data_IF_144073343492
#
_entry.id   IF_144073343492
#
_cell.length_a   1.000
_cell.length_b   1.000
_cell.length_c   1.000
_cell.angle_alpha   90.00
_cell.angle_beta   90.00
_cell.angle_gamma   90.00
#
_symmetry.space_group_name_H-M   'P 1'
#
loop_
_entity.id
_entity.type
_entity.pdbx_description
1 polymer ?
#
# COMPACT_ATOMS: atom_id res chain seq x y z
N UNK A 1 33.68 8.92 7.22
CA UNK A 1 32.37 8.61 6.87
C UNK A 1 32.81 7.53 5.86
N UNK A 2 32.30 5.94 6.14
CA UNK A 2 32.71 4.88 4.96
C UNK A 2 31.43 5.18 4.16
N UNK A 3 30.38 5.30 4.23
CA UNK A 3 29.36 5.41 3.32
C UNK A 3 28.71 7.01 3.01
N UNK A 4 28.25 6.75 1.65
CA UNK A 4 27.56 7.84 1.16
C UNK A 4 25.86 7.33 0.83
N UNK A 5 24.96 8.11 1.11
CA UNK A 5 23.67 8.09 1.53
C UNK A 5 22.71 8.33 0.05
N UNK A 6 21.81 7.95 -0.62
CA UNK A 6 21.11 8.24 -1.89
C UNK A 6 21.12 9.69 -1.92
N UNK A 7 20.62 10.66 -1.51
CA UNK A 7 20.93 11.94 -0.90
C UNK A 7 22.07 12.44 -1.08
N UNK A 8 23.17 12.05 -1.33
CA UNK A 8 24.33 12.53 -0.88
C UNK A 8 25.22 12.71 0.55
N UNK A 9 24.53 12.61 1.17
CA UNK A 9 24.77 12.74 2.61
C UNK A 9 25.56 11.52 3.06
N UNK A 10 26.69 12.00 3.69
CA UNK A 10 27.81 11.05 4.22
C UNK A 10 28.03 10.63 5.74
N UNK A 11 27.52 9.19 5.68
CA UNK A 11 27.29 8.67 7.36
C UNK A 11 28.04 7.40 7.70
N UNK A 12 28.32 7.17 8.79
CA UNK A 12 28.58 5.74 9.28
C UNK A 12 29.87 6.09 10.69
N UNK A 13 30.34 5.38 11.45
CA UNK A 13 31.18 5.35 12.78
C UNK A 13 30.06 6.16 13.60
N UNK A 14 29.01 6.35 13.63
CA UNK A 14 27.97 7.25 14.11
C UNK A 14 27.95 8.88 14.22
N UNK A 15 28.38 8.68 13.18
CA UNK A 15 28.59 10.64 12.24
C UNK A 15 27.99 10.86 11.58
N UNK A 16 27.37 11.97 11.01
CA UNK A 16 26.48 12.15 9.63
C UNK A 16 27.34 13.63 9.24
N UNK A 17 27.41 13.31 7.47
CA UNK A 17 27.49 15.15 7.00
C UNK A 17 26.73 15.06 5.71
N UNK A 18 26.86 16.54 5.37
CA UNK A 18 25.78 16.64 4.23
C UNK A 18 24.00 16.79 4.65
N UNK A 19 23.27 16.21 5.94
CA UNK A 19 22.42 15.98 6.41
C UNK A 19 21.85 17.22 7.01
N UNK A 20 21.29 18.19 6.39
CA UNK A 20 20.79 19.53 6.94
C UNK A 20 20.27 19.08 8.52
N UNK A 21 20.64 19.80 9.85
CA UNK A 21 19.98 19.54 10.99
C UNK A 21 20.54 18.34 11.56
N UNK A 22 21.74 17.34 10.96
CA UNK A 22 22.11 16.28 11.81
C UNK A 22 23.62 16.13 11.66
N UNK A 23 24.07 17.21 10.86
CA UNK A 23 25.52 17.62 10.95
C UNK A 23 26.34 17.58 12.41
N UNK A 24 25.44 18.06 13.18
CA UNK A 24 26.01 18.27 14.56
C UNK A 24 26.29 16.63 15.51
N UNK A 25 25.60 15.65 14.37
CA UNK A 25 25.18 14.66 15.30
C UNK A 25 26.87 13.77 15.07
N UNK A 26 27.13 13.39 16.45
CA UNK A 26 28.35 12.13 17.45
C UNK A 26 27.83 11.19 17.62
N UNK A 27 29.37 10.76 17.68
CA UNK A 27 28.55 9.24 18.85
C UNK A 27 27.88 9.17 19.82
N UNK A 28 28.26 10.37 21.04
CA UNK A 28 27.85 10.76 21.87
C UNK A 28 25.86 11.10 21.76
N UNK A 29 25.45 11.16 20.54
CA UNK A 29 24.15 11.33 20.50
C UNK A 29 23.41 10.14 19.75
N UNK A 30 23.81 9.37 19.85
CA UNK A 30 23.29 7.57 19.87
C UNK A 30 23.54 6.87 21.22
N UNK A 31 22.51 5.97 21.21
CA UNK A 31 22.50 4.92 22.35
C UNK A 31 24.03 4.33 21.73
N UNK A 32 24.35 4.32 23.43
CA UNK A 32 25.42 3.53 23.26
C UNK A 32 26.33 2.90 24.79
N UNK A 33 27.03 1.78 24.77
CA UNK A 33 27.57 1.51 25.88
C UNK A 33 28.32 2.91 27.01
N UNK A 34 28.28 2.83 27.92
CA UNK A 34 28.32 3.70 29.09
C UNK A 34 29.90 3.98 28.73
N UNK A 35 31.05 3.27 28.60
CA UNK A 35 32.31 3.51 28.94
C UNK A 35 33.01 3.33 26.81
N UNK A 36 31.90 3.17 26.25
CA UNK A 36 32.22 3.87 24.42
C UNK A 36 31.38 3.96 23.68
N UNK A 37 31.64 4.78 23.37
CA UNK A 37 30.66 5.87 22.24
C UNK A 37 30.23 5.43 20.95
N UNK A 38 31.63 4.50 20.86
CA UNK A 38 31.15 3.76 18.93
C UNK A 38 30.57 2.06 19.37
N UNK A 39 30.42 1.80 20.63
CA UNK A 39 29.81 0.56 20.59
C UNK A 39 27.96 0.42 21.06
N UNK A 40 26.82 -0.02 20.17
CA UNK A 40 25.79 0.12 20.59
C UNK A 40 25.63 -0.48 21.68
N UNK A 41 24.28 -0.04 22.25
CA UNK A 41 24.00 -0.41 23.63
C UNK A 41 23.11 -2.03 23.40
N UNK A 42 22.53 -1.97 22.89
CA UNK A 42 21.84 -3.03 21.95
C UNK A 42 21.68 -2.93 20.81
N UNK A 43 21.40 -4.80 20.08
CA UNK A 43 20.74 -4.97 18.82
C UNK A 43 20.27 -5.42 18.21
N UNK A 44 19.16 -5.16 17.14
CA UNK A 44 17.92 -5.88 17.07
C UNK A 44 18.33 -5.77 15.72
N UNK A 45 17.65 -7.15 15.51
CA UNK A 45 17.66 -7.71 13.59
C UNK A 45 17.82 -8.80 13.49
N UNK A 46 17.98 -9.83 12.34
CA UNK A 46 17.95 -11.08 11.84
C UNK A 46 19.15 -11.64 12.56
N UNK A 47 20.10 -11.26 13.04
CA UNK A 47 20.83 -11.56 14.22
C UNK A 47 20.56 -12.44 15.87
N UNK A 48 19.39 -11.42 16.14
CA UNK A 48 18.66 -11.48 17.44
C UNK A 48 17.37 -12.00 17.27
N UNK A 49 16.71 -12.47 15.98
CA UNK A 49 15.69 -13.02 15.86
C UNK A 49 14.62 -11.87 15.75
N UNK A 50 15.06 -10.57 15.96
CA UNK A 50 14.00 -9.74 16.15
C UNK A 50 13.53 -9.31 17.52
N UNK A 51 14.45 -10.09 18.44
CA UNK A 51 13.77 -9.78 20.03
C UNK A 51 14.89 -8.58 20.42
N UNK A 52 13.88 -8.13 21.28
CA UNK A 52 14.18 -6.81 22.22
C UNK A 52 14.80 -7.27 23.47
N UNK A 53 16.14 -6.86 23.92
CA UNK A 53 16.73 -6.84 25.36
C UNK A 53 15.58 -6.78 26.16
N UNK A 54 15.20 -6.88 27.07
CA UNK A 54 14.59 -6.04 28.28
C UNK A 54 12.73 -6.17 28.08
N UNK A 55 12.46 -6.75 26.36
CA UNK A 55 10.93 -6.43 25.79
C UNK A 55 11.27 -4.55 25.50
N UNK A 56 12.26 -3.95 25.47
CA UNK A 56 12.52 -3.02 24.82
C UNK A 56 13.44 -2.82 23.75
N UNK A 57 13.10 -2.64 22.43
CA UNK A 57 13.94 -2.09 21.21
C UNK A 57 14.13 -0.73 21.36
N UNK A 58 13.58 0.28 21.94
CA UNK A 58 14.07 1.62 21.42
C UNK A 58 15.17 2.36 21.56
N UNK A 59 16.20 1.58 22.46
CA UNK A 59 17.86 2.20 22.66
C UNK A 59 18.51 1.10 21.89
N UNK A 60 17.90 0.04 20.92
CA UNK A 60 18.81 -0.74 20.06
C UNK A 60 19.06 -0.40 18.93
N UNK A 61 20.16 -0.58 17.71
CA UNK A 61 20.47 -0.32 16.74
C UNK A 61 20.08 -1.37 16.11
N UNK A 62 18.91 -0.87 15.02
CA UNK A 62 18.20 -1.85 14.30
C UNK A 62 18.94 -1.96 13.26
N UNK A 63 19.69 -3.05 12.68
CA UNK A 63 20.71 -3.45 11.90
C UNK A 63 21.71 -2.60 11.69
N UNK A 64 22.45 -2.88 13.04
CA UNK A 64 23.71 -1.82 13.07
C UNK A 64 23.20 -0.36 12.42
N UNK A 65 22.12 0.27 12.57
CA UNK A 65 21.88 1.61 12.04
C UNK A 65 21.78 2.44 13.55
N UNK A 66 22.85 3.38 13.55
CA UNK A 66 22.90 3.54 15.08
C UNK A 66 21.53 4.46 15.60
N UNK A 67 21.17 3.82 16.62
CA UNK A 67 19.95 4.45 17.30
C UNK A 67 20.21 5.92 17.61
N UNK A 68 19.31 6.84 17.80
CA UNK A 68 19.34 8.28 18.09
C UNK A 68 18.83 8.57 19.96
N UNK A 69 19.78 8.57 20.56
CA UNK A 69 19.18 9.11 21.71
C UNK A 69 18.11 9.59 22.09
N UNK A 70 17.07 9.71 21.92
CA UNK A 70 16.14 10.61 21.91
C UNK A 70 15.46 11.43 23.28
N UNK A 71 16.07 10.74 24.33
CA UNK A 71 15.77 11.43 25.51
C UNK A 71 16.87 12.46 25.68
N UNK A 72 17.41 12.48 24.87
CA UNK A 72 18.09 13.93 25.06
C UNK A 72 17.70 15.00 23.96
N UNK A 73 17.35 16.28 25.10
CA UNK A 73 16.78 17.61 24.81
C UNK A 73 17.28 18.37 22.95
N UNK A 74 18.39 17.84 22.95
CA UNK A 74 19.14 17.95 21.85
C UNK A 74 19.60 17.23 20.58
N UNK A 75 19.27 16.10 21.21
CA UNK A 75 18.90 15.00 19.93
C UNK A 75 17.42 15.36 19.02
N UNK A 76 16.68 15.66 19.76
CA UNK A 76 15.20 16.27 19.57
C UNK A 76 14.70 17.31 19.11
N UNK A 77 15.88 18.18 19.09
CA UNK A 77 15.96 19.44 18.13
C UNK A 77 16.54 19.36 17.13
N UNK A 78 17.78 18.08 16.63
CA UNK A 78 17.91 17.96 15.84
C UNK A 78 16.89 17.32 14.66
N UNK A 79 16.73 16.68 15.47
CA UNK A 79 15.41 16.04 14.25
C UNK A 79 14.05 16.69 13.78
N UNK A 80 13.44 17.67 14.91
CA UNK A 80 12.60 19.00 14.87
C UNK A 80 12.75 19.61 13.98
N UNK A 81 14.17 19.82 13.58
CA UNK A 81 14.55 21.04 12.95
C UNK A 81 14.28 20.46 11.62
N UNK A 82 14.76 19.49 11.64
CA UNK A 82 14.35 18.60 9.75
C UNK A 82 12.64 18.89 9.75
N UNK A 83 11.83 18.21 10.75
CA UNK A 83 10.25 18.34 10.96
C UNK A 83 9.52 20.50 9.96
N UNK A 84 10.62 20.63 10.70
CA UNK A 84 10.41 22.17 10.56
C UNK A 84 10.33 22.98 9.05
N UNK A 85 11.79 22.31 8.65
CA UNK A 85 12.13 22.85 6.83
C UNK A 85 11.24 21.88 6.14
N UNK A 86 11.06 20.82 6.92
CA UNK A 86 9.35 19.79 5.63
C UNK A 86 8.36 20.61 5.99
N UNK A 87 7.48 20.63 6.72
CA UNK A 87 6.53 21.86 7.08
C UNK A 87 6.49 23.27 6.06
N UNK A 88 7.72 24.09 6.61
CA UNK A 88 8.01 25.53 5.57
C UNK A 88 7.83 25.34 4.36
N UNK A 89 8.37 23.95 3.94
CA UNK A 89 8.24 23.80 2.38
C UNK A 89 6.75 23.56 1.89
N UNK A 90 6.08 23.07 3.07
CA UNK A 90 4.55 22.61 2.64
C UNK A 90 4.20 20.83 2.83
N UNK A 91 5.16 20.47 3.29
CA UNK A 91 4.46 18.85 3.29
C UNK A 91 3.73 19.21 4.78
N UNK A 92 2.33 18.38 4.43
CA UNK A 92 1.15 18.11 5.46
C UNK A 92 1.00 17.37 6.14
N UNK A 93 2.27 15.99 5.47
CA UNK A 93 1.47 14.29 6.25
C UNK A 93 3.06 13.78 6.37
N UNK A 94 2.85 12.86 7.51
CA UNK A 94 4.33 12.22 7.53
C UNK A 94 3.64 10.81 7.73
N UNK A 95 5.00 9.78 7.09
CA UNK A 95 5.29 8.48 7.50
C UNK A 95 6.12 8.70 8.59
N UNK A 96 6.11 8.22 9.89
CA UNK A 96 7.09 7.91 10.38
C UNK A 96 8.01 6.70 10.22
N UNK A 97 8.77 6.53 9.89
CA UNK A 97 9.61 5.56 9.59
C UNK A 97 10.07 4.63 10.87
N UNK A 98 10.24 3.03 10.67
CA UNK A 98 10.72 2.38 11.79
C UNK A 98 10.07 2.63 13.42
N UNK A 99 8.96 3.43 13.52
CA UNK A 99 8.49 4.31 14.55
C UNK A 99 8.37 3.17 15.86
N UNK A 100 7.86 1.90 15.35
CA UNK A 100 8.62 1.03 15.87
C UNK A 100 9.13 0.92 17.22
N UNK A 101 10.31 1.57 16.70
CA UNK A 101 11.82 1.56 17.66
C UNK A 101 12.05 2.51 18.26
N UNK A 102 10.99 3.51 18.42
CA UNK A 102 11.14 4.89 19.21
C UNK A 102 10.22 4.85 20.46
N UNK A 103 10.90 5.76 21.40
CA UNK A 103 9.86 5.67 22.30
C UNK A 103 8.77 6.68 22.48
N UNK A 104 7.32 5.95 22.82
CA UNK A 104 6.09 7.10 22.43
C UNK A 104 6.47 8.53 22.95
N UNK A 105 7.05 8.80 23.98
CA UNK A 105 6.29 10.03 24.48
C UNK A 105 7.55 11.58 23.87
N UNK A 106 8.70 10.45 23.66
CA UNK A 106 10.02 10.80 22.94
C UNK A 106 9.54 11.31 21.59
N UNK A 107 9.19 10.41 20.44
CA UNK A 107 8.37 10.69 19.52
C UNK A 107 7.81 11.47 19.39
N UNK A 108 6.20 11.55 20.40
CA UNK A 108 5.03 12.52 20.22
C UNK A 108 5.82 13.90 20.55
N UNK A 109 6.73 14.18 21.81
CA UNK A 109 7.37 15.11 22.17
C UNK A 109 8.07 15.86 20.86
N UNK A 110 8.53 15.47 19.37
CA UNK A 110 8.70 16.01 17.96
C UNK A 110 8.21 16.09 16.77
N UNK A 111 7.20 15.11 17.10
CA UNK A 111 6.23 15.17 15.87
C UNK A 111 5.30 16.05 16.28
N UNK A 112 4.68 16.30 17.43
CA UNK A 112 3.77 16.90 17.73
C UNK A 112 3.81 18.50 17.47
N UNK A 113 5.12 18.95 17.66
CA UNK A 113 5.44 20.34 17.51
C UNK A 113 4.62 20.86 16.42
N UNK A 114 4.70 20.70 15.19
CA UNK A 114 4.10 20.71 14.00
C UNK A 114 2.56 20.48 13.92
N UNK A 115 1.58 20.85 13.31
CA UNK A 115 0.24 20.59 13.51
C UNK A 115 -0.11 19.92 11.68
N UNK A 116 0.62 18.80 11.56
CA UNK A 116 0.41 17.84 10.34
C UNK A 116 -0.96 17.47 9.99
N UNK A 117 -1.62 17.26 9.07
CA UNK A 117 -3.15 16.97 8.71
C UNK A 117 -2.91 15.06 8.53
N UNK A 118 -2.22 14.66 8.89
CA UNK A 118 -1.77 12.99 9.36
C UNK A 118 -0.34 12.80 9.31
N UNK A 119 -0.52 11.74 9.90
CA UNK A 119 0.92 11.16 10.92
C UNK A 119 0.56 10.02 11.09
N UNK A 120 1.32 9.22 10.47
CA UNK A 120 0.80 7.58 10.60
C UNK A 120 2.51 6.77 10.51
N UNK A 121 2.44 5.94 11.32
CA UNK A 121 3.59 5.26 11.96
C UNK A 121 3.71 4.03 11.51
N UNK A 122 4.88 3.41 10.62
CA UNK A 122 5.57 2.30 10.45
C UNK A 122 5.50 0.87 10.96
N UNK A 123 4.76 0.16 11.13
CA UNK A 123 4.76 -0.97 12.13
C UNK A 123 5.08 -2.46 10.72
N UNK A 124 5.40 -3.47 11.32
CA UNK A 124 5.05 -4.78 10.50
C UNK A 124 4.17 -5.43 10.88
N UNK A 125 3.06 -5.64 12.16
CA UNK A 125 2.19 -6.40 12.00
C UNK A 125 1.51 -6.65 13.74
N UNK A 126 2.29 -5.83 14.96
CA UNK A 126 1.93 -6.10 16.17
C UNK A 126 1.21 -5.44 16.37
N UNK A 127 0.76 -5.51 17.42
CA UNK A 127 -0.44 -4.70 18.16
C UNK A 127 0.39 -3.44 18.92
N UNK A 128 -0.25 -2.38 18.36
CA UNK A 128 0.40 -0.96 19.14
C UNK A 128 -0.24 -1.19 20.48
N UNK A 129 0.69 -0.36 21.83
CA UNK A 129 0.17 0.17 22.53
C UNK A 129 -0.73 1.16 22.10
N UNK A 130 -1.88 1.14 23.02
CA UNK A 130 -2.85 2.26 23.40
C UNK A 130 -2.42 3.61 22.63
N UNK A 131 -1.40 4.03 23.35
CA UNK A 131 -1.22 5.48 23.83
C UNK A 131 0.14 5.73 22.39
N UNK A 132 0.05 4.89 21.28
CA UNK A 132 1.06 5.35 19.83
C UNK A 132 -0.25 5.93 19.36
N UNK A 133 -1.24 5.32 19.28
CA UNK A 133 -1.94 6.24 18.25
C UNK A 133 -3.12 6.98 18.81
N UNK A 134 -2.88 7.40 20.30
CA UNK A 134 -3.10 8.46 21.02
C UNK A 134 -2.68 9.66 21.07
N UNK A 135 -0.69 9.15 20.96
CA UNK A 135 0.03 10.85 21.01
C UNK A 135 0.50 10.62 20.18
N UNK A 136 0.64 10.35 19.16
CA UNK A 136 1.68 9.79 18.15
C UNK A 136 0.87 9.95 16.64
N UNK A 137 0.24 9.38 16.08
CA UNK A 137 -0.33 9.26 14.71
C UNK A 137 -0.81 8.20 15.03
N UNK A 138 -1.50 7.88 13.11
CA UNK A 138 -1.88 6.42 12.86
C UNK A 138 -1.16 5.25 12.90
N UNK A 139 -1.85 3.88 13.02
CA UNK A 139 -0.82 2.98 12.80
C UNK A 139 -1.02 2.49 11.53
N UNK A 140 0.07 1.75 11.04
CA UNK A 140 0.04 1.30 9.46
C UNK A 140 -0.14 -0.09 9.57
N UNK A 141 -1.79 -0.72 9.18
CA UNK A 141 -1.98 -2.08 9.27
C UNK A 141 -2.10 -2.54 8.22
N UNK A 142 -0.26 -3.18 7.66
CA UNK A 142 0.26 -3.57 6.80
C UNK A 142 -0.70 -5.33 6.86
N UNK A 143 -1.42 -5.62 7.78
CA UNK A 143 -2.04 -6.80 7.81
C UNK A 143 -3.40 -7.35 6.99
N UNK A 144 -3.65 -6.38 6.89
CA UNK A 144 -4.96 -5.62 6.40
C UNK A 144 -4.98 -6.72 4.50
N UNK A 145 -3.78 -6.04 4.03
CA UNK A 145 -3.19 -6.73 2.56
C UNK A 145 -3.24 -8.17 2.95
N UNK A 146 -2.82 -8.98 4.17
CA UNK A 146 -2.80 -10.49 4.06
C UNK A 146 -4.24 -11.31 3.35
N UNK A 147 -5.34 -10.41 4.49
CA UNK A 147 -6.64 -10.81 4.38
C UNK A 147 -7.36 -10.77 2.66
N UNK A 148 -6.88 -9.46 2.11
CA UNK A 148 -6.84 -9.40 0.80
C UNK A 148 -6.49 -10.27 -0.07
N UNK A 149 -5.27 -10.30 -0.64
CA UNK A 149 -4.56 -10.75 -1.26
C UNK A 149 -4.81 -12.40 -0.79
N UNK A 150 -4.50 -13.50 0.28
CA UNK A 150 -4.77 -14.56 0.21
C UNK A 150 -6.39 -14.79 -0.10
N UNK A 151 -7.50 -13.54 -0.54
CA UNK A 151 -8.48 -14.53 -0.33
C UNK A 151 -8.85 -14.35 -2.32
N UNK A 152 -8.24 -13.60 -2.32
CA UNK A 152 -8.05 -13.07 -4.06
C UNK A 152 -7.02 -14.06 -4.65
N UNK A 153 -6.25 -14.15 -3.92
CA UNK A 153 -5.42 -15.48 -4.72
C UNK A 153 -5.20 -16.17 -4.14
N UNK A 154 -5.88 -16.59 -3.32
CA UNK A 154 -5.65 -18.22 -2.67
C UNK A 154 -6.31 -19.44 -2.91
N UNK A 155 -5.66 -20.18 -3.40
CA UNK A 155 -5.84 -21.96 -3.87
C UNK A 155 -7.28 -22.34 -3.96
N UNK A 156 -8.29 -21.58 -2.59
CA UNK A 156 -9.50 -22.43 -2.41
C UNK A 156 -10.69 -21.04 -2.80
N UNK A 157 -10.84 -20.95 -4.06
CA UNK A 157 -11.97 -19.90 -4.51
C UNK A 157 -12.76 -20.07 -4.21
N UNK A 158 -13.76 -21.37 -3.26
CA UNK A 158 -15.01 -21.50 -2.03
C UNK A 158 -14.47 -20.36 -1.06
N UNK A 159 -13.46 -19.85 -0.72
CA UNK A 159 -12.95 -18.73 0.41
C UNK A 159 -12.99 -17.52 -0.20
N UNK A 160 -13.24 -16.95 -1.63
CA UNK A 160 -13.32 -15.84 -1.81
C UNK A 160 -14.27 -15.15 -1.46
N UNK A 161 -15.37 -15.55 -0.79
CA UNK A 161 -16.93 -14.66 -0.07
C UNK A 161 -16.08 -14.21 1.25
N UNK A 162 -15.47 -14.69 2.07
CA UNK A 162 -14.72 -14.17 3.07
C UNK A 162 -14.23 -12.83 3.00
N UNK A 163 -14.00 -12.35 2.01
CA UNK A 163 -13.11 -10.83 1.59
C UNK A 163 -14.58 -9.84 1.92
N UNK A 164 -15.97 -10.19 1.94
CA UNK A 164 -16.97 -9.36 2.17
C UNK A 164 -17.26 -9.46 3.74
N UNK A 165 -16.25 -9.52 4.83
CA UNK A 165 -16.26 -9.71 6.28
C UNK A 165 -14.85 -8.79 6.82
N UNK A 166 -13.96 -8.36 6.00
CA UNK A 166 -12.72 -7.63 6.05
C UNK A 166 -13.44 -6.83 6.54
N UNK A 167 -13.05 -6.65 8.05
CA UNK A 167 -12.88 -5.55 8.49
C UNK A 167 -12.25 -4.89 9.85
N UNK A 168 -10.95 -5.64 9.42
CA UNK A 168 -9.87 -4.88 10.31
C UNK A 168 -8.42 -5.98 9.50
N UNK A 169 -7.46 -5.22 9.69
CA UNK A 169 -6.16 -5.94 9.63
C UNK A 169 -5.72 -6.99 10.84
N UNK A 170 -5.00 -6.20 11.91
CA UNK A 170 -4.81 -6.88 12.89
C UNK A 170 -6.47 -6.81 14.17
N UNK A 171 -6.37 -7.45 14.59
CA UNK A 171 -7.90 -7.79 15.11
C UNK A 171 -7.65 -6.51 16.51
N UNK A 172 -8.59 -6.21 16.52
CA UNK A 172 -9.06 -5.39 17.86
C UNK A 172 -8.37 -3.52 17.31
N UNK A 173 -7.64 -3.35 16.00
CA UNK A 173 -7.42 -2.31 15.01
C UNK A 173 -8.48 -1.56 14.51
N UNK A 174 -8.91 -0.44 14.70
CA UNK A 174 -10.43 0.15 14.14
C UNK A 174 -9.91 1.04 13.28
N UNK A 175 -10.60 1.52 12.00
CA UNK A 175 -10.55 1.95 10.90
C UNK A 175 -10.02 3.76 11.40
N UNK A 176 -10.18 4.28 12.60
CA UNK A 176 -9.90 5.67 12.96
C UNK A 176 -8.81 5.65 13.28
N UNK A 177 -7.98 4.45 13.79
CA UNK A 177 -6.60 4.44 14.56
C UNK A 177 -5.19 3.88 13.68
N UNK A 178 -6.19 3.81 12.10
CA UNK A 178 -4.77 3.55 10.75
C UNK A 178 -5.25 3.81 9.42
N UNK A 179 -4.18 3.77 9.15
CA UNK A 179 -3.92 3.27 7.78
C UNK A 179 -3.58 2.30 7.09
N UNK A 180 -4.23 1.93 5.75
CA UNK A 180 -3.95 0.69 5.10
C UNK A 180 -3.51 0.45 3.83
N UNK A 181 -2.20 0.19 3.92
CA UNK A 181 -1.59 -0.18 2.32
C UNK A 181 -1.45 -1.24 2.07
N UNK A 182 -2.37 -1.28 0.64
CA UNK A 182 -2.02 -2.48 -0.33
C UNK A 182 -1.71 -2.75 -0.24
N UNK A 183 -0.17 -2.12 -1.05
CA UNK A 183 1.45 -2.81 -0.92
C UNK A 183 2.66 -1.63 -0.50
N UNK A 184 3.71 -1.93 -0.57
CA UNK A 184 4.32 -1.27 0.26
C UNK A 184 6.38 -1.61 -0.10
N UNK A 185 6.76 -0.62 0.09
CA UNK A 185 8.29 -0.78 -0.17
C UNK A 185 9.22 -2.32 0.30
N UNK A 186 8.92 -2.49 1.26
CA UNK A 186 9.50 -3.22 2.13
C UNK A 186 9.27 -4.80 1.50
N UNK A 187 7.39 -4.89 1.82
CA UNK A 187 7.15 -5.91 1.61
C UNK A 187 6.42 -6.27 -0.01
N UNK A 188 7.40 -6.63 -0.35
CA UNK A 188 8.07 -7.00 -1.96
C UNK A 188 8.67 -8.30 -2.40
N UNK A 189 8.26 -8.56 -2.72
CA UNK A 189 8.78 -10.51 -4.07
C UNK A 189 9.79 -10.11 -5.28
N UNK A 190 10.61 -10.96 -5.39
CA UNK A 190 11.91 -10.67 -6.19
C UNK A 190 11.34 -11.22 -7.65
N UNK A 191 10.07 -12.03 -7.43
CA UNK A 191 9.68 -12.69 -8.58
C UNK A 191 7.89 -12.62 -8.42
N UNK A 192 7.22 -13.20 -8.97
CA UNK A 192 5.34 -12.99 -8.72
C UNK A 192 5.32 -14.08 -7.87
N UNK A 193 4.39 -13.90 -6.69
CA UNK A 193 4.02 -14.26 -6.06
C UNK A 193 2.55 -14.26 -5.29
N UNK A 194 1.41 -14.75 -5.59
CA UNK A 194 0.28 -14.70 -5.31
C UNK A 194 0.10 -14.14 -3.86
N UNK A 195 0.95 -14.69 -2.71
CA UNK A 195 0.45 -14.29 -1.68
C UNK A 195 1.39 -12.91 -1.22
N UNK A 196 2.07 -12.18 -2.24
CA UNK A 196 2.58 -10.77 -1.88
C UNK A 196 2.10 -9.90 -2.75
N UNK A 197 1.56 -8.88 -2.20
CA UNK A 197 1.29 -7.62 -3.30
C UNK A 197 2.41 -7.19 -3.92
N UNK A 198 1.82 -7.58 -4.87
CA UNK A 198 3.32 -6.88 -6.24
C UNK A 198 3.09 -6.79 -7.57
N UNK A 199 3.31 -5.88 -8.38
CA UNK A 199 2.82 -5.22 -9.94
C UNK A 199 3.29 -6.89 -10.42
N UNK A 200 4.36 -7.50 -10.51
CA UNK A 200 4.74 -8.68 -11.06
C UNK A 200 3.85 -10.24 -10.91
N UNK A 201 2.74 -9.59 -10.50
CA UNK A 201 1.54 -10.21 -10.07
C UNK A 201 0.51 -10.45 -11.51
N UNK A 202 0.97 -9.02 -12.16
CA UNK A 202 0.17 -8.86 -13.25
C UNK A 202 -1.15 -8.34 -12.81
N UNK A 203 -2.66 -9.46 -13.65
CA UNK A 203 -3.68 -8.71 -13.32
C UNK A 203 -4.03 -9.47 -12.55
N UNK A 204 -3.63 -9.86 -11.75
CA UNK A 204 -4.39 -10.69 -10.73
C UNK A 204 -4.33 -9.13 -9.44
N UNK A 205 -2.56 -8.45 -9.14
CA UNK A 205 -2.25 -7.51 -8.32
C UNK A 205 -3.60 -6.24 -9.01
N UNK A 206 -4.12 -6.28 -10.20
CA UNK A 206 -4.76 -5.11 -10.66
C UNK A 206 -6.35 -5.23 -10.13
N UNK A 207 -6.83 -6.13 -10.29
CA UNK A 207 -8.06 -6.88 -9.71
C UNK A 207 -7.62 -6.81 -8.05
N UNK A 208 -6.58 -6.67 -7.20
CA UNK A 208 -6.43 -6.86 -6.01
C UNK A 208 -6.36 -5.37 -5.53
N UNK A 209 -5.94 -4.26 -6.50
CA UNK A 209 -5.78 -3.66 -6.16
C UNK A 209 -7.57 -2.41 -5.96
N UNK A 210 -8.21 -2.87 -7.51
CA UNK A 210 -9.70 -2.41 -7.96
C UNK A 210 -10.63 -3.12 -6.51
N UNK A 211 -10.69 -3.99 -5.89
CA UNK A 211 -10.95 -4.16 -4.75
C UNK A 211 -10.71 -3.39 -3.48
N UNK A 212 -9.33 -3.53 -3.16
CA UNK A 212 -9.07 -2.66 -2.20
C UNK A 212 -9.83 -1.11 -2.14
N UNK A 213 -9.73 -0.65 -3.78
CA UNK A 213 -10.56 0.49 -3.43
C UNK A 213 -12.23 0.36 -3.85
N UNK A 214 -12.94 -0.63 -3.69
CA UNK A 214 -14.23 -0.72 -4.07
C UNK A 214 -14.65 -0.79 -2.42
N UNK A 215 -14.23 -2.05 -1.93
CA UNK A 215 -14.46 -2.31 -0.39
C UNK A 215 -14.65 -1.21 0.52
N UNK A 216 -15.94 -1.05 1.09
CA UNK A 216 -15.90 0.55 1.91
C UNK A 216 -15.14 0.70 3.10
N UNK A 217 -14.49 -0.38 3.88
CA UNK A 217 -13.50 -0.67 5.09
C UNK A 217 -12.33 0.19 4.71
N UNK A 218 -12.10 0.71 5.68
CA UNK A 218 -10.70 1.28 6.17
C UNK A 218 -10.77 2.81 5.31
N UNK A 219 -10.79 4.14 6.33
CA UNK A 219 -11.41 5.32 6.32
C UNK A 219 -10.28 6.04 5.00
N UNK A 220 -8.92 5.56 5.67
CA UNK A 220 -7.40 6.06 4.88
C UNK A 220 -6.52 4.88 4.37
N UNK A 221 -6.43 4.91 2.83
CA UNK A 221 -6.11 3.40 2.38
C UNK A 221 -5.14 3.84 1.47
N UNK A 222 -3.67 3.18 1.70
CA UNK A 222 -2.41 3.89 0.34
C UNK A 222 -2.22 3.11 -0.66
N UNK A 223 -2.60 3.42 -1.86
CA UNK A 223 -2.37 3.09 -3.50
C UNK A 223 -0.83 3.53 -3.38
N UNK A 224 -0.44 2.31 -4.38
CA UNK A 224 1.05 1.50 -4.68
C UNK A 224 1.83 2.78 -5.56
N UNK A 225 2.44 3.14 -5.93
CA UNK A 225 3.16 3.81 -7.57
C UNK A 225 4.76 3.29 -6.97
N UNK A 226 4.87 2.63 -8.13
CA UNK A 226 6.25 1.85 -8.00
C UNK A 226 6.89 2.17 -9.47
N UNK A 227 8.53 1.20 -9.49
CA UNK A 227 9.60 1.01 -10.80
C UNK A 227 9.94 -0.32 -10.34
N UNK A 228 10.39 -1.09 -11.45
CA UNK A 228 10.47 -2.20 -12.19
C UNK A 228 11.85 -2.91 -11.92
N UNK A 229 11.84 -3.76 -11.27
CA UNK A 229 13.18 -4.06 -10.73
C UNK A 229 13.85 -5.40 -10.70
N UNK A 230 14.78 -5.79 -10.45
CA UNK A 230 15.41 -7.44 -10.85
C UNK A 230 15.74 -7.69 -9.74
N UNK A 231 16.52 -6.95 -8.65
CA UNK A 231 16.72 -7.49 -7.28
C UNK A 231 16.51 -6.74 -6.30
N UNK A 232 16.25 -7.41 -5.22
CA UNK A 232 15.86 -6.44 -3.83
C UNK A 232 17.07 -5.29 -3.41
N UNK A 233 18.02 -4.99 -4.27
CA UNK A 233 18.89 -4.21 -4.02
C UNK A 233 19.01 -2.93 -5.17
N UNK A 234 18.18 -3.64 -6.29
CA UNK A 234 18.23 -2.00 -7.55
C UNK A 234 17.00 -1.06 -6.65
N UNK A 235 18.01 0.27 -7.23
CA UNK A 235 16.84 1.33 -6.98
C UNK A 235 16.15 1.57 -8.24
N UNK A 236 15.57 2.75 -8.61
CA UNK A 236 14.72 3.63 -9.50
C UNK A 236 15.49 3.98 -10.79
N UNK A 237 14.61 3.62 -11.46
CA UNK A 237 15.15 3.70 -12.99
C UNK A 237 16.41 4.95 -13.53
N UNK A 238 17.34 4.32 -14.01
CA UNK A 238 18.67 5.49 -14.16
C UNK A 238 19.73 5.05 -13.24
N UNK A 239 19.48 5.03 -12.33
CA UNK A 239 20.26 4.49 -11.38
C UNK A 239 21.54 3.29 -11.65
N UNK A 240 21.69 2.31 -12.21
CA UNK A 240 22.55 1.97 -13.16
C UNK A 240 23.17 2.42 -13.73
N UNK A 241 22.96 3.62 -14.66
CA UNK A 241 23.38 4.51 -15.35
C UNK A 241 24.91 5.39 -14.77
N UNK A 242 24.92 5.72 -13.58
CA UNK A 242 25.63 6.31 -13.05
C UNK A 242 27.11 6.00 -12.60
N UNK A 243 28.01 6.57 -13.16
CA UNK A 243 29.20 6.37 -12.98
C UNK A 243 30.05 6.94 -11.81
N UNK A 244 29.51 7.44 -10.68
CA UNK A 244 29.43 8.05 -9.74
C UNK A 244 28.79 7.89 -8.18
N UNK A 245 29.41 8.78 -7.12
CA UNK A 245 28.68 8.64 -5.83
C UNK A 245 27.04 9.26 -5.76
N UNK A 246 26.17 10.01 -6.81
CA UNK A 246 25.00 9.69 -6.86
C UNK A 246 23.98 9.12 -8.24
N UNK A 247 23.16 8.66 -7.53
CA UNK A 247 22.35 8.19 -8.32
C UNK A 247 21.25 9.61 -8.65
N UNK A 248 21.00 9.48 -10.09
CA UNK A 248 20.03 10.78 -10.86
C UNK A 248 18.95 9.41 -11.68
N UNK A 249 17.34 9.21 -10.89
CA UNK A 249 16.86 8.76 -11.57
C UNK A 249 16.13 8.97 -12.64
N UNK A 250 15.50 8.36 -13.83
CA UNK A 250 15.50 9.02 -14.96
C UNK A 250 13.94 9.24 -15.03
N UNK A 251 13.61 10.23 -15.26
CA UNK A 251 12.24 11.28 -15.43
C UNK A 251 11.20 10.25 -15.04
N UNK A 252 10.18 10.34 -14.80
CA UNK A 252 8.67 9.78 -15.08
C UNK A 252 8.03 9.94 -16.30
N UNK A 253 8.13 11.09 -16.38
CA UNK A 253 7.81 12.11 -17.77
C UNK A 253 8.72 12.41 -18.80
N UNK A 254 8.22 12.22 -20.08
CA UNK A 254 8.93 12.81 -21.53
C UNK A 254 9.07 14.16 -21.30
N UNK A 255 10.05 14.76 -22.49
CA UNK A 255 9.90 15.95 -22.79
C UNK A 255 8.54 17.30 -23.16
N UNK A 256 7.64 15.85 -23.41
CA UNK A 256 6.05 16.60 -24.01
C UNK A 256 5.07 16.55 -22.59
N UNK A 257 5.47 16.12 -21.46
CA UNK A 257 4.87 15.89 -20.54
C UNK A 257 3.65 14.37 -20.15
N UNK A 258 3.96 13.59 -20.81
CA UNK A 258 3.39 12.30 -20.88
C UNK A 258 4.09 11.38 -20.06
N UNK A 259 3.58 10.32 -19.09
CA UNK A 259 4.44 9.50 -18.62
C UNK A 259 4.76 8.28 -18.85
N UNK A 260 5.66 7.67 -18.87
CA UNK A 260 6.61 6.64 -19.20
C UNK A 260 6.07 5.31 -18.12
N UNK A 261 4.82 5.05 -18.03
CA UNK A 261 4.36 4.15 -17.46
C UNK A 261 3.99 2.96 -17.81
N UNK A 262 4.56 1.63 -17.26
CA UNK A 262 3.92 0.26 -17.38
C UNK A 262 2.82 0.41 -17.81
N UNK A 263 2.54 0.03 -18.84
CA UNK A 263 0.77 -0.43 -19.65
C UNK A 263 -0.49 -1.52 -18.40
N UNK A 264 -1.42 -1.12 -18.24
CA UNK A 264 -2.29 -1.85 -17.03
C UNK A 264 -1.83 -3.67 -17.89
N UNK A 265 -2.12 -4.62 -17.28
CA UNK A 265 -1.35 -5.61 -17.46
C UNK A 265 -2.70 -6.43 -17.50
N UNK A 266 -2.54 -7.34 -18.80
CA UNK A 266 -3.82 -8.14 -19.16
C UNK A 266 -3.61 -9.43 -18.98
N UNK A 267 -2.46 -9.65 -18.53
CA UNK A 267 -2.17 -11.52 -18.17
C UNK A 267 -1.63 -11.59 -16.49
N UNK A 268 -1.90 -13.04 -16.01
CA UNK A 268 -1.14 -12.98 -14.61
C UNK A 268 -0.24 -14.60 -14.82
N UNK A 269 0.52 -14.67 -14.38
CA UNK A 269 1.42 -13.81 -13.70
C UNK A 269 2.23 -12.65 -14.79
N UNK A 270 3.27 -11.01 -14.49
CA UNK A 270 3.44 -10.56 -15.76
C UNK A 270 4.58 -11.37 -16.54
N UNK A 271 4.95 -11.30 -17.90
CA UNK A 271 5.79 -12.11 -18.48
C UNK A 271 6.85 -11.43 -17.83
N UNK A 272 8.07 -12.41 -17.60
CA UNK A 272 9.33 -12.25 -17.09
C UNK A 272 10.05 -11.18 -17.34
N UNK A 273 10.04 -10.69 -18.80
CA UNK A 273 10.70 -9.64 -19.39
C UNK A 273 10.07 -8.39 -18.84
N UNK A 274 8.75 -8.27 -19.07
CA UNK A 274 7.89 -6.67 -18.47
C UNK A 274 8.47 -7.06 -16.99
N UNK A 275 8.04 -8.02 -16.28
CA UNK A 275 8.27 -8.03 -14.37
C UNK A 275 9.80 -7.27 -14.08
N UNK A 276 10.71 -7.69 -15.31
CA UNK A 276 12.08 -7.72 -14.68
C UNK A 276 12.49 -6.13 -15.56
N UNK A 277 11.76 -5.49 -16.19
CA UNK A 277 12.07 -4.18 -16.73
C UNK A 277 12.50 -3.49 -15.95
N UNK A 278 13.62 -2.08 -16.22
CA UNK A 278 14.03 -0.95 -15.40
C UNK A 278 12.89 -0.58 -15.61
N UNK A 279 12.00 0.34 -15.51
CA UNK A 279 11.24 1.10 -15.79
C UNK A 279 9.85 1.51 -14.42
N UNK A 280 9.58 2.98 -14.79
CA UNK A 280 8.42 3.20 -13.52
C UNK A 280 6.95 2.64 -14.27
N UNK A 281 6.21 1.43 -13.55
CA UNK A 281 5.20 0.66 -13.49
C UNK A 281 4.04 1.71 -13.25
N UNK A 282 4.10 2.91 -12.40
CA UNK A 282 3.46 3.95 -11.92
C UNK A 282 1.88 3.38 -12.05
N UNK A 283 1.03 1.26 -10.87
CA UNK A 283 0.25 1.11 -10.71
C UNK A 283 -0.89 1.75 -10.11
N UNK A 284 -0.52 3.11 -10.01
CA UNK A 284 -2.06 4.05 -9.62
C UNK A 284 -2.28 4.69 -10.77
N UNK A 285 -1.46 4.76 -11.94
CA UNK A 285 -2.02 5.29 -13.12
C UNK A 285 -2.54 3.76 -14.29
N UNK A 286 -2.78 2.70 -13.95
CA UNK A 286 -3.49 1.74 -14.97
C UNK A 286 -4.49 2.04 -15.25
N UNK A 287 -5.18 1.72 -15.73
CA UNK A 287 -6.94 1.80 -16.36
C UNK A 287 -7.91 1.27 -15.91
N UNK A 288 -8.76 2.01 -14.56
CA UNK A 288 -9.76 1.73 -13.52
C UNK A 288 -9.10 2.10 -12.58
N UNK A 289 -8.01 2.33 -12.01
CA UNK A 289 -7.49 3.08 -10.74
C UNK A 289 -7.99 4.37 -10.48
N UNK A 290 -8.44 5.38 -11.25
CA UNK A 290 -8.63 6.56 -11.48
C UNK A 290 -10.44 6.46 -10.92
N UNK A 291 -10.88 5.42 -12.09
CA UNK A 291 -12.61 5.69 -11.81
C UNK A 291 -12.59 4.82 -10.37
N UNK A 292 -11.96 3.66 -9.64
CA UNK A 292 -12.07 3.22 -8.76
C UNK A 292 -12.07 4.09 -6.95
N UNK A 293 -11.17 5.33 -7.40
CA UNK A 293 -10.52 6.16 -6.54
C UNK A 293 -11.80 7.26 -6.59
N UNK A 294 -12.67 7.13 -7.27
CA UNK A 294 -13.97 8.53 -7.19
C UNK A 294 -15.03 7.27 -6.93
N UNK A 295 -14.90 6.18 -7.42
CA UNK A 295 -16.20 5.44 -6.75
C UNK A 295 -16.18 5.06 -5.26
N UNK A 296 -14.95 4.55 -4.86
CA UNK A 296 -14.55 4.81 -3.50
C UNK A 296 -15.04 6.27 -2.34
N UNK A 297 -14.49 7.37 -3.23
CA UNK A 297 -14.83 8.60 -2.46
C UNK A 297 -15.94 9.10 -2.38
N UNK A 298 -16.86 8.63 -3.39
CA UNK A 298 -18.91 8.42 -3.62
C UNK A 298 -18.82 7.42 -3.09
N UNK A 299 -18.29 6.47 -2.14
CA UNK A 299 -19.49 5.08 -1.84
C UNK A 299 -18.86 4.62 -0.65
N UNK A 300 -17.72 4.71 -0.63
CA UNK A 300 -17.07 4.39 1.10
C UNK A 300 -18.26 4.58 2.83
N UNK A 301 -18.85 5.65 2.17
CA UNK A 301 -19.89 5.93 3.51
C UNK A 301 -20.92 5.12 3.80
N UNK A 302 -21.08 4.66 3.02
CA UNK A 302 -22.58 3.91 2.62
C UNK A 302 -21.88 2.51 3.12
N UNK A 303 -22.85 1.85 4.06
CA UNK A 303 -23.03 0.22 5.10
C UNK A 303 -22.92 -0.95 3.25
N UNK A 304 -22.31 -1.83 3.87
CA UNK A 304 -22.70 -3.17 2.70
C UNK A 304 -24.29 -3.46 2.95
N UNK A 305 -25.31 -3.38 1.82
CA UNK A 305 -26.49 -3.50 1.95
C UNK A 305 -27.08 -5.05 1.64
N UNK A 306 -26.36 -5.52 0.66
CA UNK A 306 -26.50 -6.92 -0.57
C UNK A 306 -25.05 -7.49 -0.55
N UNK A 307 -25.08 -8.66 -0.48
CA UNK A 307 -24.02 -9.25 -0.92
C UNK A 307 -24.57 -10.69 -1.49
N UNK A 308 -23.74 -10.35 -2.87
CA UNK A 308 -23.66 -12.23 -3.81
C UNK A 308 -22.47 -12.85 -3.44
N UNK A 309 -22.66 -14.00 -2.76
CA UNK A 309 -21.31 -14.73 -2.41
C UNK A 309 -21.24 -15.69 -3.15
N UNK A 310 -20.31 -16.55 -4.18
CA UNK A 310 -20.26 -17.22 -5.15
C UNK A 310 -19.92 -18.89 -4.50
N UNK A 311 -20.68 -19.48 -4.71
CA UNK A 311 -21.14 -21.12 -4.63
C UNK A 311 -21.91 -20.94 -3.16
N UNK A 312 -22.48 -20.04 -2.54
CA UNK A 312 -23.79 -19.66 -1.66
C UNK A 312 -24.83 -19.36 -2.01
N UNK A 313 -24.95 -18.07 -2.60
CA UNK A 313 -25.76 -17.37 -3.39
C UNK A 313 -26.30 -18.14 -4.68
N UNK A 314 -27.79 -18.22 -4.67
CA UNK A 314 -28.28 -18.75 -6.44
C UNK A 314 -27.65 -18.62 -7.71
N UNK A 315 -28.02 -19.42 -8.10
CA UNK A 315 -26.87 -18.53 -9.25
C UNK A 315 -25.62 -17.68 -9.75
N UNK A 316 -25.08 -17.97 -8.30
CA UNK A 316 -23.69 -17.36 -8.63
C UNK A 316 -22.54 -18.52 -8.03
N UNK A 317 -21.78 -18.41 -9.49
CA UNK A 317 -20.55 -19.50 -9.46
C UNK A 317 -19.55 -19.02 -8.14
N UNK A 318 -18.90 -19.98 -8.55
CA UNK A 318 -17.56 -19.84 -6.92
C UNK A 318 -16.25 -19.33 -7.68
N UNK A 319 -15.61 -18.59 -7.16
CA UNK A 319 -14.56 -17.72 -7.53
C UNK A 319 -15.45 -16.20 -8.05
N UNK A 320 -16.24 -15.94 -7.92
CA UNK A 320 -17.54 -14.78 -8.39
C UNK A 320 -17.96 -13.98 -6.50
N UNK A 321 -18.04 -12.66 -6.60
CA UNK A 321 -18.90 -12.15 -5.26
C UNK A 321 -19.23 -10.83 -6.22
N UNK A 322 -20.43 -10.72 -5.17
CA UNK A 322 -20.86 -8.77 -5.65
C UNK A 322 -21.49 -8.46 -4.52
N UNK A 323 -21.36 -7.26 -3.96
CA UNK A 323 -22.03 -6.43 -3.42
C UNK A 323 -22.34 -4.98 -3.38
N UNK A 324 -23.65 -4.60 -2.86
CA UNK A 324 -24.14 -3.21 -2.62
C UNK A 324 -23.48 -2.59 -1.59
N UNK A 325 -23.19 -1.02 -1.62
CA UNK A 325 -23.48 -0.36 -0.75
C UNK A 325 -24.44 0.73 -1.23
N UNK A 326 -25.42 0.97 0.06
CA UNK A 326 -26.33 1.54 0.56
C UNK A 326 -27.39 1.54 -1.09
N UNK A 327 -27.68 2.86 -1.50
CA UNK A 327 -28.88 2.11 -2.83
C UNK A 327 -27.99 2.71 -4.09
N UNK A 328 -26.70 3.28 -3.94
CA UNK A 328 -26.06 3.93 -4.72
C UNK A 328 -25.29 3.59 -5.65
N UNK A 329 -24.54 2.41 -4.92
CA UNK A 329 -23.20 1.69 -5.54
C UNK A 329 -22.98 -0.09 -5.54
N UNK A 330 -22.78 -0.53 -6.55
CA UNK A 330 -22.41 -1.52 -6.99
C UNK A 330 -21.44 -2.29 -7.23
N UNK A 331 -20.92 -3.22 -6.71
CA UNK A 331 -19.72 -3.73 -7.04
C UNK A 331 -19.64 -5.27 -7.61
N UNK A 332 -18.98 -5.58 -8.52
CA UNK A 332 -19.31 -7.48 -8.91
C UNK A 332 -17.52 -7.63 -9.37
N UNK A 333 -17.53 -9.03 -9.01
CA UNK A 333 -16.16 -9.16 -8.93
C UNK A 333 -15.78 -10.68 -9.47
N UNK A 334 -15.19 -11.15 -10.59
CA UNK A 334 -15.13 -12.46 -10.94
C UNK A 334 -13.33 -12.67 -10.93
N UNK A 335 -13.16 -13.54 -9.87
CA UNK A 335 -11.23 -13.80 -9.89
C UNK A 335 -10.58 -14.06 -10.51
N UNK A 336 -9.65 -13.96 -11.36
CA UNK A 336 -8.60 -14.20 -11.79
C UNK A 336 -8.52 -15.87 -12.02
N UNK A 337 -8.25 -16.84 -13.07
CA UNK A 337 -7.80 -18.00 -12.49
C UNK A 337 -6.26 -17.81 -12.01
N UNK A 338 -5.49 -18.63 -11.22
CA UNK A 338 -3.75 -19.05 -11.21
C UNK A 338 -3.44 -20.04 -12.03
N UNK A 339 -2.46 -19.06 -12.85
CA UNK A 339 -1.37 -20.52 -13.69
C UNK A 339 -1.02 -22.14 -12.80
N UNK A 340 -1.41 -22.35 -11.37
CA UNK A 340 -0.84 -23.83 -10.85
C UNK A 340 -2.37 -23.86 -10.55
N UNK A 341 -3.73 -23.46 -10.89
CA UNK A 341 -4.95 -23.67 -10.61
C UNK A 341 -5.40 -24.91 -12.19
N UNK A 342 -5.81 -26.14 -11.71
CA UNK A 342 -6.55 -26.86 -12.55
C UNK A 342 -7.26 -26.02 -13.74
N UNK A 343 -7.44 -25.96 -15.08
CA UNK A 343 -8.04 -25.73 -15.89
C UNK A 343 -9.62 -25.91 -15.80
N UNK A 344 -10.01 -26.88 -15.28
CA UNK A 344 -11.71 -27.19 -14.90
C UNK A 344 -12.07 -27.17 -13.49
N UNK A 345 -11.24 -26.44 -12.44
CA UNK A 345 -11.69 -25.76 -11.49
C UNK A 345 -13.32 -25.23 -11.98
N UNK A 346 -14.36 -25.29 -11.56
CA UNK A 346 -16.01 -25.31 -11.75
C UNK A 346 -15.83 -23.56 -11.24
N UNK A 347 -15.77 -22.75 -12.05
CA UNK A 347 -16.73 -21.38 -11.88
C UNK A 347 -15.32 -19.95 -11.54
N UNK A 348 -13.94 -20.79 -11.80
CA UNK A 348 -13.13 -19.69 -11.15
C UNK A 348 -12.81 -19.42 -13.10
N UNK A 349 -12.56 -17.98 -13.12
CA UNK A 349 -12.44 -17.72 -14.23
C UNK A 349 -13.31 -17.20 -15.21
N UNK A 350 -13.09 -16.41 -16.59
CA UNK A 350 -13.97 -16.38 -17.49
C UNK A 350 -14.76 -14.90 -17.59
N UNK A 351 -15.89 -14.36 -17.91
CA UNK A 351 -16.22 -13.36 -17.95
C UNK A 351 -17.79 -14.22 -17.36
N UNK A 352 -18.83 -13.76 -16.29
CA UNK A 352 -19.77 -13.42 -15.54
C UNK A 352 -20.58 -12.30 -16.38
N UNK A 353 -21.70 -13.04 -16.48
CA UNK A 353 -22.60 -12.51 -17.37
C UNK A 353 -23.55 -12.01 -16.03
N UNK A 354 -24.00 -10.59 -15.88
CA UNK A 354 -24.85 -9.86 -15.00
C UNK A 354 -26.36 -10.08 -14.88
N UNK A 355 -27.23 -10.19 -16.33
CA UNK A 355 -28.05 -10.24 -16.95
C UNK A 355 -28.93 -11.04 -15.37
N UNK A 356 -30.72 -10.53 -15.41
CA UNK A 356 -30.99 -11.15 -14.74
C UNK A 356 -30.92 -10.96 -12.76
N UNK A 357 -29.42 -10.47 -12.27
CA UNK A 357 -28.81 -9.88 -11.08
C UNK A 357 -29.76 -8.62 -10.94
N UNK A 358 -30.55 -8.99 -9.89
CA UNK A 358 -31.47 -7.73 -9.29
C UNK A 358 -30.66 -7.10 -8.06
N UNK A 359 -30.23 -5.66 -8.21
CA UNK A 359 -29.09 -5.21 -7.47
C UNK A 359 -30.10 -3.93 -6.94
N UNK A 360 -31.16 -3.61 -7.51
CA UNK A 360 -31.83 -2.57 -6.64
C UNK A 360 -31.36 -1.22 -6.91
N UNK A 361 -30.77 -0.80 -7.99
CA UNK A 361 -30.11 0.18 -8.27
C UNK A 361 -31.18 1.25 -9.42
N UNK A 362 -31.44 2.65 -8.95
CA UNK A 362 -32.73 3.18 -10.46
C UNK A 362 -32.30 2.37 -11.25
N UNK A 363 -33.24 2.18 -12.73
CA UNK A 363 -33.31 1.95 -13.65
C UNK A 363 -32.25 3.21 -14.12
N UNK A 364 -31.34 3.27 -14.95
CA UNK A 364 -30.32 3.99 -15.92
C UNK A 364 -29.43 3.16 -16.03
N UNK A 365 -28.35 4.14 -17.45
CA UNK A 365 -27.39 3.53 -17.31
C UNK A 365 -26.70 3.78 -16.97
N UNK A 366 -25.24 3.05 -16.40
CA UNK A 366 -24.08 2.81 -15.43
C UNK A 366 -23.00 2.49 -15.76
N UNK A 367 -21.93 3.63 -15.82
CA UNK A 367 -20.62 3.23 -16.26
C UNK A 367 -19.79 2.68 -15.29
N UNK A 368 -19.29 1.61 -15.60
CA UNK A 368 -18.47 0.75 -15.45
C UNK A 368 -16.85 1.67 -14.76
N UNK A 369 -16.96 2.05 -13.84
CA UNK A 369 -15.83 3.00 -13.00
C UNK A 369 -14.60 2.28 -13.34
N UNK A 370 -14.64 0.57 -13.00
CA UNK A 370 -13.10 0.36 -12.96
C UNK A 370 -12.66 -0.34 -14.67
N UNK A 371 -13.32 0.02 -15.72
CA UNK A 371 -12.87 0.04 -16.76
C UNK A 371 -12.70 1.70 -17.70
N UNK A 372 -12.38 2.59 -16.97
CA UNK A 372 -12.43 3.82 -16.97
C UNK A 372 -10.55 4.51 -17.50
N UNK A 373 -10.01 5.02 -18.35
CA UNK A 373 -8.92 4.85 -18.74
C UNK A 373 -8.57 7.10 -17.95
N UNK A 374 -9.07 7.32 -18.29
CA UNK A 374 -9.15 8.83 -17.11
C UNK A 374 -10.41 9.24 -16.75
N UNK A 375 -10.53 10.09 -15.92
CA UNK A 375 -11.64 11.35 -15.40
C UNK A 375 -11.54 12.35 -15.94
N UNK A 376 -9.77 12.72 -16.16
CA UNK A 376 -9.53 14.02 -17.16
C UNK A 376 -10.49 14.30 -18.43
N UNK A 377 -11.35 15.47 -18.17
CA UNK A 377 -12.17 15.42 -19.70
C UNK A 377 -13.07 14.63 -19.77
N UNK A 378 -13.41 14.02 -18.83
CA UNK A 378 -14.66 12.73 -19.42
C UNK A 378 -15.53 13.74 -19.25
N UNK A 379 -16.36 13.50 -19.75
CA UNK A 379 -17.87 14.34 -20.47
C UNK A 379 -19.01 13.67 -19.99
N UNK A 380 -18.75 12.21 -18.83
CA UNK A 380 -20.05 11.70 -18.62
C UNK A 380 -20.83 10.65 -19.55
N UNK A 381 -21.07 11.28 -20.48
CA UNK A 381 -21.76 11.19 -21.87
C UNK A 381 -21.83 8.86 -21.79
N UNK A 382 -21.01 8.74 -21.85
CA UNK A 382 -20.42 7.28 -22.33
C UNK A 382 -19.27 7.03 -21.30
N UNK A 383 -18.68 5.51 -21.62
CA UNK A 383 -17.53 4.58 -21.18
C UNK A 383 -17.33 3.22 -21.88
N UNK A 384 -15.90 2.86 -21.33
CA UNK A 384 -15.53 1.65 -21.92
C UNK A 384 -16.64 0.16 -21.71
N UNK A 385 -17.02 0.52 -20.95
CA UNK A 385 -18.12 -0.27 -20.08
C UNK A 385 -19.26 0.03 -19.46
N UNK A 386 -20.43 -0.47 -19.83
CA UNK A 386 -21.70 0.43 -19.44
C UNK A 386 -22.86 -1.19 -19.05
N UNK A 387 -23.68 -0.99 -18.11
CA UNK A 387 -24.48 -1.78 -17.06
C UNK A 387 -25.88 -0.87 -17.05
N UNK A 388 -26.57 -2.01 -18.22
CA UNK A 388 -28.21 -0.92 -17.72
C UNK A 388 -28.89 -1.91 -16.99
N UNK A 389 -29.53 -1.20 -16.22
CA UNK A 389 -30.40 -2.04 -15.21
C UNK A 389 -32.35 -0.92 -15.40
N UNK A 390 -33.05 -2.24 -15.38
CA UNK A 390 -34.33 -1.64 -15.18
C UNK A 390 -35.16 -0.87 -14.07
N UNK A 391 -36.33 -1.00 -14.45
CA UNK A 391 -37.28 -0.49 -13.40
C UNK A 391 -37.18 -0.73 -11.86
N UNK A 392 -36.81 -2.37 -12.10
CA UNK A 392 -37.13 -3.56 -11.14
C UNK A 392 -35.60 -3.54 -10.49
N UNK A 393 -34.84 -2.52 -10.94
CA UNK A 393 -33.41 -2.77 -10.03
C UNK A 393 -32.67 -4.13 -10.77
N UNK A 394 -33.12 -4.33 -12.17
CA UNK A 394 -32.39 -5.86 -12.14
C UNK A 394 -31.44 -5.48 -13.86
N UNK A 395 -30.34 -6.48 -13.73
CA UNK A 395 -29.73 -5.81 -14.56
C UNK A 395 -29.97 -6.39 -16.04
N UNK A 396 -30.58 -5.07 -17.28
CA UNK A 396 -30.74 -5.80 -18.11
C UNK A 396 -29.18 -6.41 -19.45
N UNK A 397 -27.86 -5.96 -18.88
CA UNK A 397 -26.52 -6.01 -19.60
C UNK A 397 -25.85 -5.23 -18.87
N UNK A 398 -24.71 -6.74 -18.90
CA UNK A 398 -24.04 -6.14 -18.05
C UNK A 398 -22.67 -7.16 -17.96
N UNK A 399 -21.35 -7.20 -17.99
CA UNK A 399 -20.46 -8.27 -17.63
C UNK A 399 -19.08 -8.14 -16.89
N UNK A 400 -18.45 -8.96 -15.82
CA UNK A 400 -17.20 -9.15 -15.39
C UNK A 400 -16.43 -9.87 -15.78
N UNK A 401 -15.22 -9.42 -16.72
CA UNK A 401 -14.58 -10.15 -17.30
C UNK A 401 -13.43 -10.48 -15.72
N UNK A 402 -12.98 -11.74 -16.11
CA UNK A 402 -11.80 -12.13 -14.97
C UNK A 402 -10.50 -11.06 -14.81
N UNK A 403 -10.01 -10.83 -13.64
CA UNK A 403 -9.14 -9.91 -13.38
C UNK A 403 -9.58 -8.38 -13.03
#
# INVERSE_FOLDING_TARGET
MPCVGWGGSRYGNRMQQGAKGWDAASPRHFHHKKDDAMEPWCQVGPQTGWLCPDDDCTPCDMYALPDFATELEEVREMQVKHLEDLFHIGVTALRVDAAIYHHVYELAAMVNRLPWDLVYQEWWGEYPPHDRTEYVGLYRDVAYRWHLVNRLAGKNATELPELLQLDSGVFGITQDMAVYPFAYHDGRSKDSDPEIATYKNGLAFHQQQKFFLSWPFGEKVLIWGGYGWRDLTHGPPGCDKSDGDHCTPDSVYDEDGHAQCMPAPTVSPLPKSAARERRWVCEHRWQGVAGMMHFRKACRQHAVSEKWEGGKTEGIGVGRLAFRLGNDCFVALTRGRREDEDEDVAGVGGTWDLTGLKIALPQGRYCDMSSLHTQKGWDQSSCPREVEVDEEGVIQHGSVTQG
#
